data_IF_546191722257
#
_entry.id   IF_546191722257
#
_cell.length_a   1.000
_cell.length_b   1.000
_cell.length_c   1.000
_cell.angle_alpha   90.00
_cell.angle_beta   90.00
_cell.angle_gamma   90.00
#
_symmetry.space_group_name_H-M   'P 1'
#
loop_
_entity.id
_entity.type
_entity.pdbx_description
1 polymer ?
#
# COMPACT_ATOMS: atom_id res chain seq x y z
N UNK A 1 -8.21 -57.45 -4.20
CA UNK A 1 -7.45 -55.99 -4.75
C UNK A 1 -7.83 -54.92 -4.09
N UNK A 2 -9.00 -54.53 -3.22
CA UNK A 2 -8.98 -53.88 -2.62
C UNK A 2 -7.66 -53.12 -1.40
N UNK A 3 -7.19 -54.12 -1.10
CA UNK A 3 -6.36 -54.17 0.02
C UNK A 3 -4.85 -53.48 -0.72
N UNK A 4 -4.94 -53.71 -1.75
CA UNK A 4 -3.71 -53.43 -2.93
C UNK A 4 -3.67 -51.72 -3.27
N UNK A 5 -4.94 -51.44 -3.41
CA UNK A 5 -5.31 -50.35 -4.16
C UNK A 5 -5.16 -49.45 -3.21
N UNK A 6 -6.04 -49.35 -2.06
CA UNK A 6 -5.86 -48.35 -0.58
C UNK A 6 -4.94 -47.84 -0.16
N UNK A 7 -3.48 -48.56 0.14
CA UNK A 7 -2.17 -47.70 0.30
C UNK A 7 -1.51 -46.95 -1.02
N UNK A 8 -1.93 -47.63 -2.30
CA UNK A 8 -1.12 -46.99 -3.32
C UNK A 8 -1.81 -45.81 -3.32
N UNK A 9 -3.34 -45.46 -3.41
CA UNK A 9 -4.12 -44.03 -2.90
C UNK A 9 -3.72 -43.12 -2.20
N UNK A 10 -3.35 -44.30 -0.81
CA UNK A 10 -2.80 -43.08 0.48
C UNK A 10 -1.26 -42.65 0.05
N UNK A 11 -0.61 -43.26 -0.60
CA UNK A 11 0.52 -42.46 -0.77
C UNK A 11 0.58 -41.64 -1.87
N UNK A 12 -0.24 -42.18 -3.02
CA UNK A 12 -0.42 -40.61 -3.96
C UNK A 12 -0.70 -39.80 -3.84
N UNK A 13 -1.60 -39.18 -2.96
CA UNK A 13 -1.79 -38.29 -2.35
C UNK A 13 -1.17 -37.62 -1.15
N UNK A 14 -0.04 -38.86 -0.33
CA UNK A 14 0.71 -37.78 0.69
C UNK A 14 1.77 -37.29 -0.07
N UNK A 15 2.78 -38.18 -0.94
CA UNK A 15 3.81 -37.53 -1.89
C UNK A 15 3.39 -36.69 -2.97
N UNK A 16 1.63 -36.60 -3.36
CA UNK A 16 1.93 -35.74 -4.53
C UNK A 16 0.70 -34.75 -4.30
N UNK A 17 -0.23 -34.57 -3.40
CA UNK A 17 -1.01 -33.59 -3.14
C UNK A 17 -0.43 -32.96 -1.84
N UNK A 18 0.71 -33.14 -1.48
CA UNK A 18 1.46 -32.39 -0.02
C UNK A 18 2.00 -31.63 -1.05
N UNK A 19 3.06 -32.10 -1.83
CA UNK A 19 3.84 -31.14 -2.48
C UNK A 19 3.23 -30.19 -3.36
N UNK A 20 1.77 -30.74 -4.06
CA UNK A 20 1.00 -29.48 -4.73
C UNK A 20 0.73 -28.94 -4.10
N UNK A 21 -0.10 -28.80 -2.79
CA UNK A 21 -0.75 -27.87 -1.97
C UNK A 21 0.70 -27.01 -1.52
N UNK A 22 1.61 -27.37 -1.29
CA UNK A 22 2.77 -26.53 -1.31
C UNK A 22 3.28 -26.08 -2.24
N UNK A 23 3.62 -26.35 -2.96
CA UNK A 23 3.76 -25.17 -4.41
C UNK A 23 2.62 -24.46 -4.83
N UNK A 24 1.19 -24.82 -4.51
CA UNK A 24 0.00 -24.04 -4.57
C UNK A 24 0.42 -22.77 -3.54
N UNK A 25 0.16 -22.97 -2.16
CA UNK A 25 0.82 -21.78 -1.43
C UNK A 25 1.88 -21.00 -1.96
N UNK A 26 2.85 -21.82 -2.42
CA UNK A 26 4.14 -20.52 -2.49
C UNK A 26 3.77 -20.24 -4.21
N UNK A 27 3.13 -20.54 -5.23
CA UNK A 27 2.96 -19.98 -6.11
C UNK A 27 1.90 -18.72 -5.60
N UNK A 28 0.87 -18.77 -4.94
CA UNK A 28 0.09 -17.32 -4.51
C UNK A 28 1.17 -16.90 -3.30
N UNK A 29 2.13 -16.94 -2.92
CA UNK A 29 2.93 -15.97 -2.15
C UNK A 29 3.86 -15.32 -2.73
N UNK A 30 4.35 -16.23 -4.46
CA UNK A 30 4.82 -14.90 -4.90
C UNK A 30 4.15 -14.18 -5.60
N UNK A 31 2.76 -14.34 -6.45
CA UNK A 31 2.14 -13.65 -6.84
C UNK A 31 1.09 -12.56 -5.87
N UNK A 32 1.37 -12.90 -4.62
CA UNK A 32 1.14 -11.58 -3.59
C UNK A 32 2.46 -10.76 -2.79
N UNK A 33 3.18 -11.00 -3.22
CA UNK A 33 4.19 -10.36 -2.81
C UNK A 33 4.72 -9.24 -2.91
N UNK A 34 4.66 -9.19 -4.54
CA UNK A 34 5.12 -7.89 -4.94
C UNK A 34 4.23 -6.55 -4.60
N UNK A 35 4.68 -5.42 -4.61
CA UNK A 35 3.96 -4.40 -5.03
C UNK A 35 3.77 -4.02 -6.35
N UNK A 36 1.96 -4.71 -6.47
CA UNK A 36 1.49 -4.78 -7.83
C UNK A 36 2.07 -3.08 -8.73
N UNK A 37 1.89 -3.60 -9.75
CA UNK A 37 1.78 -2.29 -10.33
C UNK A 37 0.78 -1.15 -9.99
N UNK A 38 -0.60 -1.93 -9.72
CA UNK A 38 -1.67 -1.72 -9.51
C UNK A 38 -1.67 -0.74 -8.29
N UNK A 39 -1.13 -0.97 -6.97
CA UNK A 39 -0.83 -0.48 -6.05
C UNK A 39 0.34 1.07 -6.52
N UNK A 40 1.22 0.55 -6.32
CA UNK A 40 2.03 1.78 -7.26
C UNK A 40 1.01 2.77 -7.88
N UNK A 41 0.03 2.67 -8.85
CA UNK A 41 -0.72 3.02 -9.33
C UNK A 41 -1.70 3.62 -8.33
N UNK A 42 -2.43 3.03 -7.07
CA UNK A 42 -2.99 3.47 -6.06
C UNK A 42 -2.46 4.81 -5.62
N UNK A 43 -1.10 4.13 -4.84
CA UNK A 43 -0.45 5.26 -4.42
C UNK A 43 -0.07 6.49 -5.33
N UNK A 44 0.18 6.52 -6.47
CA UNK A 44 0.41 7.65 -7.09
C UNK A 44 -1.03 8.27 -7.41
N UNK A 45 -2.52 7.79 -7.77
CA UNK A 45 -3.66 8.76 -7.09
C UNK A 45 -3.93 9.46 -6.24
N UNK A 46 -3.67 8.66 -4.83
CA UNK A 46 -3.91 9.34 -3.59
C UNK A 46 -3.04 10.16 -3.53
N UNK A 47 -1.88 10.49 -3.79
CA UNK A 47 -0.79 11.43 -3.55
C UNK A 47 -1.28 12.64 -4.63
N UNK A 48 -2.14 12.50 -5.94
CA UNK A 48 -2.37 13.51 -6.60
C UNK A 48 -3.67 14.19 -6.44
N UNK A 49 -4.68 13.08 -5.14
CA UNK A 49 -5.66 13.51 -5.06
C UNK A 49 -5.24 14.72 -3.59
N UNK A 50 -4.46 13.91 -2.90
CA UNK A 50 -3.87 14.95 -1.32
C UNK A 50 -3.63 15.92 -2.06
N UNK A 51 -2.33 15.97 -3.14
CA UNK A 51 -2.33 17.54 -3.17
C UNK A 51 -3.27 18.24 -4.11
N UNK A 52 -4.54 17.68 -4.66
CA UNK A 52 -5.33 18.50 -4.55
C UNK A 52 -6.25 19.38 -3.95
N UNK A 53 -6.67 17.93 -2.90
CA UNK A 53 -6.88 18.61 -1.86
C UNK A 53 -6.51 19.73 -0.73
N UNK A 54 -4.92 19.62 -0.80
CA UNK A 54 -4.06 20.49 -0.23
C UNK A 54 -4.08 22.15 -0.89
N UNK A 55 -4.45 22.22 -2.33
CA UNK A 55 -4.56 23.49 -2.89
C UNK A 55 -5.96 24.05 -2.80
N UNK A 56 -7.11 23.00 -2.88
CA UNK A 56 -8.29 23.55 -2.25
C UNK A 56 -8.29 24.50 -1.04
N UNK A 57 -7.36 23.48 -0.22
CA UNK A 57 -7.76 24.27 1.47
C UNK A 57 -6.90 25.13 1.61
N UNK A 58 -5.71 25.58 0.72
CA UNK A 58 -5.70 27.36 0.48
C UNK A 58 -6.27 28.15 0.18
N UNK A 59 -7.23 27.84 -0.60
CA UNK A 59 -8.21 28.52 -1.59
C UNK A 59 -9.56 28.85 0.03
N UNK A 60 -9.27 27.65 0.32
CA UNK A 60 -10.55 27.77 1.81
C UNK A 60 -9.67 28.61 2.87
N UNK A 61 -8.30 28.37 3.00
CA UNK A 61 -8.03 29.39 3.99
C UNK A 61 -7.76 31.00 3.82
N UNK A 62 -7.24 31.34 2.48
CA UNK A 62 -7.36 32.26 2.00
C UNK A 62 -9.18 33.01 1.94
N UNK A 63 -10.46 32.57 1.69
CA UNK A 63 -11.06 32.97 2.42
C UNK A 63 -11.95 33.27 3.51
N UNK A 64 -11.79 32.30 4.59
CA UNK A 64 -11.45 32.22 6.07
C UNK A 64 -10.77 33.37 6.69
N UNK A 65 -9.40 32.93 6.40
CA UNK A 65 -8.94 34.81 6.47
C UNK A 65 -9.56 36.00 5.84
N UNK A 66 -9.97 36.22 4.72
CA UNK A 66 -10.77 37.41 4.40
C UNK A 66 -12.32 37.54 5.62
N UNK A 67 -12.18 36.36 5.77
CA UNK A 67 -13.67 36.81 6.90
C UNK A 67 -13.84 36.82 8.28
N UNK A 68 -12.06 36.26 8.95
CA UNK A 68 -11.89 36.52 10.47
C UNK A 68 -10.40 36.57 10.19
N UNK A 69 -10.24 38.29 10.42
CA UNK A 69 -8.88 38.57 10.87
C UNK A 69 -7.90 37.90 11.95
N UNK A 70 -8.84 37.21 12.97
CA UNK A 70 -7.93 36.42 13.92
C UNK A 70 -7.04 34.94 13.35
N UNK A 71 -7.87 35.06 12.11
CA UNK A 71 -7.44 33.55 11.39
C UNK A 71 -5.88 33.06 11.25
N UNK A 72 -5.65 32.12 11.93
CA UNK A 72 -3.95 31.78 11.57
C UNK A 72 -3.76 30.71 10.43
N UNK A 73 -3.53 30.97 9.39
CA UNK A 73 -3.42 29.93 8.32
C UNK A 73 -2.62 28.81 8.35
N UNK A 74 -2.63 27.79 8.30
CA UNK A 74 -1.65 26.14 8.63
C UNK A 74 -0.65 26.47 7.75
N UNK A 75 -0.71 26.81 6.61
CA UNK A 75 0.64 27.66 5.55
C UNK A 75 1.68 27.94 6.20
N UNK A 76 0.86 28.92 7.39
CA UNK A 76 2.56 29.81 8.33
C UNK A 76 2.56 29.14 9.12
N UNK A 77 1.95 28.06 10.02
CA UNK A 77 2.58 26.79 10.71
C UNK A 77 3.36 26.04 9.89
N UNK A 78 3.05 25.77 8.82
CA UNK A 78 3.84 24.27 7.88
C UNK A 78 5.46 25.10 7.47
N UNK A 79 5.84 26.10 7.79
CA UNK A 79 6.76 26.64 7.99
C UNK A 79 8.05 26.14 8.91
N UNK A 80 7.67 25.21 9.64
CA UNK A 80 8.62 24.50 10.45
C UNK A 80 9.12 23.64 9.42
N UNK A 81 11.03 24.26 9.56
CA UNK A 81 12.08 22.88 8.97
C UNK A 81 11.51 22.12 8.98
N UNK A 82 11.48 21.15 8.14
CA UNK A 82 11.36 19.31 8.60
C UNK A 82 12.62 19.15 9.16
N UNK A 83 12.82 18.20 10.37
CA UNK A 83 14.40 17.93 10.60
C UNK A 83 15.00 16.80 9.75
N UNK A 84 13.74 16.43 8.66
CA UNK A 84 14.35 15.73 7.85
C UNK A 84 14.70 16.22 6.36
N UNK A 85 15.57 17.17 6.05
CA UNK A 85 16.22 17.79 5.23
C UNK A 85 17.33 17.70 4.88
N UNK A 86 17.05 16.20 4.00
CA UNK A 86 18.32 15.61 3.14
C UNK A 86 18.82 15.96 2.24
N UNK A 87 18.58 17.26 1.80
CA UNK A 87 19.59 18.31 0.92
C UNK A 87 20.87 18.87 1.85
N UNK A 88 20.32 18.54 3.42
CA UNK A 88 22.00 18.97 3.92
C UNK A 88 23.59 17.90 4.12
N UNK A 89 22.82 16.91 3.51
CA UNK A 89 23.89 15.59 3.62
C UNK A 89 25.03 15.14 1.68
N UNK A 90 24.90 16.77 1.93
CA UNK A 90 26.51 16.39 0.85
C UNK A 90 27.20 17.70 1.32
#
# INVERSE_FOLDING_TARGET
>A
MEEVFLPIVIVGILFVGLPWVIMHYITRWKTAATITGEDEKLLDELYYTARQLEERLLTVERIIAADNPDFRPVSASRQEPSPFDISRRN
#
